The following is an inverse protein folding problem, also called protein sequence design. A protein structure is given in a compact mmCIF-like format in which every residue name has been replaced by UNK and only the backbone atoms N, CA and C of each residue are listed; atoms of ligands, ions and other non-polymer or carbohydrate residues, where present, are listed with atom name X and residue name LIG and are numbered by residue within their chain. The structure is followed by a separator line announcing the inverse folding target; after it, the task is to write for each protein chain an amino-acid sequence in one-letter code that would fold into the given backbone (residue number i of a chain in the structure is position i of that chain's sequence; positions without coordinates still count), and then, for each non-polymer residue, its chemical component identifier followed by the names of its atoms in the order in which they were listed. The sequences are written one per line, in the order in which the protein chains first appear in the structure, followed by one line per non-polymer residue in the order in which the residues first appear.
data_IF_154357904474
#
_entry.id   IF_154357904474
#
_cell.length_a   1.000
_cell.length_b   1.000
_cell.length_c   1.000
_cell.angle_alpha   90.00
_cell.angle_beta   90.00
_cell.angle_gamma   90.00
#
_symmetry.space_group_name_H-M   'P 1'
#
loop_
_entity.id
_entity.type
_entity.pdbx_description
1 polymer ?
#
# COMPACT_ATOMS: atom_id res chain seq x y z
N UNK A 1 27.76 5.30 -21.62
CA UNK A 1 26.90 5.43 -20.29
C UNK A 1 25.43 4.74 -19.56
N UNK A 2 25.53 3.79 -18.80
CA UNK A 2 24.10 3.32 -17.93
C UNK A 2 23.50 4.10 -17.28
N UNK A 3 22.77 4.97 -18.07
CA UNK A 3 21.54 6.24 -17.64
C UNK A 3 20.79 5.50 -16.21
N UNK A 4 21.52 6.66 -15.42
CA UNK A 4 21.20 5.97 -13.73
C UNK A 4 20.14 5.80 -14.00
N UNK A 5 19.60 4.97 -12.58
CA UNK A 5 18.42 4.23 -12.48
C UNK A 5 17.71 5.14 -11.45
N UNK A 6 16.50 5.77 -12.11
CA UNK A 6 15.16 7.08 -10.86
C UNK A 6 14.67 6.05 -10.28
N UNK A 7 13.60 4.93 -10.72
CA UNK A 7 12.38 4.00 -9.76
C UNK A 7 12.73 2.63 -9.87
N UNK A 8 12.43 2.16 -8.67
CA UNK A 8 12.57 0.86 -8.43
C UNK A 8 11.51 0.15 -8.70
N UNK A 9 10.49 -0.63 -9.21
CA UNK A 9 9.29 -1.08 -9.31
C UNK A 9 8.91 -2.11 -8.42
N UNK A 10 8.55 -1.98 -7.66
CA UNK A 10 8.74 -3.03 -6.18
C UNK A 10 7.55 -3.94 -6.46
N UNK A 11 7.11 -5.30 -6.86
CA UNK A 11 6.30 -6.28 -7.06
C UNK A 11 6.41 -7.51 -5.75
N UNK A 12 5.60 -7.58 -5.39
CA UNK A 12 5.50 -8.35 -3.87
C UNK A 12 4.41 -9.53 -5.03
N UNK A 13 5.25 -10.61 -4.70
CA UNK A 13 4.16 -11.64 -4.78
C UNK A 13 4.26 -13.31 -4.82
N UNK A 14 2.81 -13.61 -4.39
CA UNK A 14 2.98 -15.24 -3.88
C UNK A 14 1.79 -16.08 -4.69
N UNK A 15 2.16 -17.25 -5.28
CA UNK A 15 1.82 -17.92 -5.91
C UNK A 15 0.97 -17.22 -7.37
N UNK A 16 1.80 -16.42 -8.27
CA UNK A 16 1.11 -15.91 -9.04
C UNK A 16 2.34 -16.34 -10.80
N UNK A 17 3.11 -17.37 -11.09
CA UNK A 17 3.74 -17.49 -11.97
C UNK A 17 2.88 -16.91 -13.13
N UNK A 18 1.58 -17.28 -13.50
CA UNK A 18 0.86 -17.47 -14.26
C UNK A 18 0.35 -15.64 -14.69
N UNK A 19 0.17 -14.92 -14.09
CA UNK A 19 -0.04 -13.30 -13.93
C UNK A 19 1.20 -12.59 -13.92
N UNK A 20 2.62 -12.88 -13.52
CA UNK A 20 3.31 -12.02 -13.71
C UNK A 20 4.10 -11.40 -15.63
N UNK A 21 3.39 -12.37 -16.19
CA UNK A 21 4.01 -12.55 -17.94
C UNK A 21 3.58 -11.29 -17.99
N UNK A 22 2.18 -10.66 -17.75
CA UNK A 22 1.53 -9.74 -17.97
C UNK A 22 2.28 -8.01 -17.37
N UNK A 23 3.06 -8.10 -16.64
CA UNK A 23 3.48 -7.02 -16.16
C UNK A 23 5.26 -7.23 -16.81
N UNK A 24 5.45 -8.48 -16.73
CA UNK A 24 6.89 -8.56 -17.85
C UNK A 24 7.00 -8.01 -18.78
N UNK A 25 5.91 -8.38 -19.83
CA UNK A 25 5.72 -7.42 -20.79
C UNK A 25 5.59 -6.43 -21.08
N UNK A 26 4.67 -5.52 -20.20
CA UNK A 26 4.57 -4.28 -20.01
C UNK A 26 5.47 -3.50 -19.79
N UNK A 27 6.78 -4.19 -18.89
CA UNK A 27 7.90 -3.57 -18.76
C UNK A 27 8.95 -3.36 -19.66
N UNK A 28 8.84 -4.78 -21.01
CA UNK A 28 9.68 -4.59 -21.50
C UNK A 28 9.52 -3.07 -22.76
N UNK A 29 7.84 -2.84 -22.46
CA UNK A 29 7.72 -1.98 -23.39
C UNK A 29 7.91 -0.43 -23.11
N UNK A 30 8.31 -0.29 -21.83
CA UNK A 30 8.55 0.92 -21.16
C UNK A 30 9.50 1.77 -21.86
N UNK A 31 9.18 3.19 -22.41
CA UNK A 31 9.97 4.34 -23.35
C UNK A 31 11.07 4.71 -22.55
N UNK A 32 11.27 4.62 -21.57
CA UNK A 32 12.31 4.92 -20.76
C UNK A 32 12.83 3.42 -20.37
N UNK A 33 14.44 3.14 -20.26
CA UNK A 33 14.34 1.92 -19.24
C UNK A 33 15.61 2.43 -18.05
N UNK A 34 15.36 3.15 -17.69
CA UNK A 34 16.66 3.79 -16.05
C UNK A 34 15.66 3.36 -15.12
N UNK A 35 14.90 2.44 -15.43
CA UNK A 35 14.29 1.44 -13.84
C UNK A 35 15.23 0.18 -13.56
N UNK A 36 14.90 -0.41 -12.54
CA UNK A 36 14.87 -1.59 -11.98
C UNK A 36 13.33 -2.59 -11.74
N UNK A 37 13.69 -3.45 -11.73
CA UNK A 37 12.23 -4.19 -11.73
C UNK A 37 12.83 -5.38 -9.83
N UNK A 38 12.50 -5.48 -8.87
CA UNK A 38 12.53 -5.91 -7.43
C UNK A 38 11.45 -6.53 -7.45
N UNK A 39 11.32 -8.17 -7.58
CA UNK A 39 10.43 -9.05 -7.28
C UNK A 39 10.65 -9.51 -5.76
N UNK A 40 9.45 -9.73 -4.36
CA UNK A 40 10.03 -10.15 -3.82
C UNK A 40 8.81 -11.15 -3.05
N UNK A 41 9.45 -12.27 -3.74
CA UNK A 41 8.44 -13.42 -3.38
C UNK A 41 8.33 -13.69 -1.76
N UNK A 42 6.67 -13.74 -1.59
CA UNK A 42 6.69 -14.19 -0.01
C UNK A 42 6.38 -16.07 0.13
N UNK A 43 7.44 -16.42 -0.46
CA UNK A 43 7.50 -18.17 -0.16
C UNK A 43 6.54 -18.80 -1.23
N UNK A 44 6.35 -18.65 -2.66
CA UNK A 44 5.61 -19.04 -3.40
C UNK A 44 6.15 -20.64 -3.61
N UNK A 45 4.91 -21.51 -3.79
CA UNK A 45 5.27 -22.47 -3.91
C UNK A 45 4.87 -23.58 -5.40
N UNK A 46 4.28 -22.83 -6.57
CA UNK A 46 4.11 -22.59 -7.64
C UNK A 46 5.33 -22.57 -8.71
N UNK A 47 5.08 -22.43 -10.20
CA UNK A 47 6.48 -21.82 -10.88
C UNK A 47 6.48 -20.22 -11.21
N UNK A 48 6.39 -19.56 -10.08
CA UNK A 48 6.90 -18.15 -9.94
C UNK A 48 8.07 -18.58 -10.29
N UNK A 49 8.80 -19.12 -9.18
CA UNK A 49 10.79 -19.01 -9.25
C UNK A 49 10.78 -18.94 -10.56
N UNK A 50 10.77 -20.14 -11.16
CA UNK A 50 11.21 -20.80 -12.66
C UNK A 50 10.73 -19.44 -13.75
N UNK A 51 9.53 -19.21 -13.51
CA UNK A 51 9.27 -18.15 -15.00
C UNK A 51 10.46 -16.75 -14.60
N UNK A 52 10.70 -16.22 -13.10
CA UNK A 52 11.49 -15.30 -12.77
C UNK A 52 12.62 -15.39 -13.53
N UNK A 53 13.41 -16.62 -12.95
CA UNK A 53 14.53 -17.15 -13.11
C UNK A 53 14.82 -17.26 -14.74
N UNK A 54 14.04 -17.88 -15.37
CA UNK A 54 14.16 -17.79 -17.19
C UNK A 54 14.00 -16.34 -17.40
N UNK A 55 13.29 -15.24 -17.65
CA UNK A 55 13.79 -13.67 -17.60
C UNK A 55 15.02 -13.27 -16.92
N UNK A 56 15.63 -13.23 -16.11
CA UNK A 56 16.63 -12.95 -15.39
C UNK A 56 18.02 -13.49 -15.86
N UNK A 57 17.72 -14.77 -16.85
CA UNK A 57 18.74 -15.56 -17.93
C UNK A 57 18.81 -14.93 -19.12
N UNK A 58 17.53 -14.32 -20.11
CA UNK A 58 17.18 -13.39 -20.94
C UNK A 58 17.98 -12.02 -21.05
N UNK A 59 18.11 -11.21 -20.02
CA UNK A 59 18.59 -10.02 -19.79
C UNK A 59 18.01 -8.76 -19.94
N UNK A 60 16.83 -8.77 -20.50
CA UNK A 60 16.40 -8.03 -21.31
C UNK A 60 15.91 -6.79 -20.56
N UNK A 61 15.08 -7.15 -19.48
CA UNK A 61 15.21 -6.16 -18.10
C UNK A 61 15.93 -6.05 -16.77
N UNK A 62 16.68 -5.01 -16.17
CA UNK A 62 17.10 -5.18 -14.84
C UNK A 62 16.08 -6.03 -13.69
N UNK A 63 16.56 -7.29 -13.35
CA UNK A 63 15.72 -8.00 -12.29
C UNK A 63 16.33 -8.08 -11.35
N UNK A 64 15.75 -8.46 -10.34
CA UNK A 64 16.36 -8.50 -8.99
C UNK A 64 15.16 -9.52 -8.23
N UNK A 65 15.63 -10.29 -8.05
CA UNK A 65 14.71 -11.31 -7.25
C UNK A 65 15.09 -12.06 -5.72
N UNK A 66 14.03 -12.11 -4.73
CA UNK A 66 14.53 -12.22 -3.38
C UNK A 66 12.73 -13.04 -3.14
N UNK A 67 13.37 -14.02 -2.36
CA UNK A 67 12.38 -15.37 -1.96
C UNK A 67 12.40 -14.80 -0.63
N UNK A 68 11.82 -15.10 0.23
CA UNK A 68 11.36 -14.85 1.69
C UNK A 68 9.96 -16.01 2.38
N UNK A 69 9.99 -16.59 3.52
CA UNK A 69 9.34 -16.80 4.25
C UNK A 69 7.71 -16.27 3.88
N UNK A 70 6.85 -16.94 4.07
CA UNK A 70 5.23 -16.18 3.58
C UNK A 70 4.85 -15.62 4.80
N UNK A 71 4.71 -14.62 4.57
CA UNK A 71 4.41 -13.14 5.92
C UNK A 71 3.07 -12.55 5.49
N UNK A 72 3.02 -12.43 4.41
CA UNK A 72 2.02 -11.44 3.45
C UNK A 72 2.37 -10.45 3.23
N UNK A 73 1.43 -9.84 2.02
CA UNK A 73 1.87 -8.64 1.23
C UNK A 73 3.19 -7.50 1.80
N UNK A 74 2.31 -6.43 3.17
CA UNK A 74 3.09 -5.95 3.94
C UNK A 74 4.57 -6.11 4.08
N UNK A 75 4.90 -7.49 4.85
CA UNK A 75 6.54 -8.34 4.71
C UNK A 75 7.21 -7.95 3.70
N UNK A 76 7.10 -8.45 2.93
CA UNK A 76 7.16 -8.84 0.95
C UNK A 76 8.07 -6.88 1.03
N UNK A 77 6.97 -6.21 0.69
CA UNK A 77 6.92 -5.05 1.11
C UNK A 77 8.36 -4.46 1.69
N UNK A 78 8.14 -4.57 3.14
CA UNK A 78 9.04 -4.40 4.14
C UNK A 78 10.72 -4.64 3.82
N UNK A 79 10.40 -5.87 2.74
CA UNK A 79 11.67 -6.62 3.04
C UNK A 79 12.26 -5.92 1.14
N UNK A 80 11.68 -5.09 0.64
CA UNK A 80 12.19 -4.69 -0.84
C UNK A 80 12.37 -3.61 -0.40
N UNK A 81 11.91 -2.79 -0.01
CA UNK A 81 11.68 -0.90 0.15
C UNK A 81 13.46 -0.84 1.09
N UNK A 82 13.78 -2.20 2.09
CA UNK A 82 15.34 -2.11 2.43
C UNK A 82 16.16 -2.07 1.58
N UNK A 83 15.88 -2.85 0.44
CA UNK A 83 17.38 -3.25 -0.67
C UNK A 83 17.31 -2.25 -2.03
N UNK A 84 16.23 -1.09 -1.80
CA UNK A 84 15.95 -0.12 -3.01
C UNK A 84 16.90 0.89 -2.83
N UNK A 85 17.68 0.62 -3.99
CA UNK A 85 18.74 2.31 -3.62
C UNK A 85 18.54 3.39 -4.85
N UNK A 86 17.27 3.11 -5.87
CA UNK A 86 17.20 4.47 -6.64
C UNK A 86 15.99 5.29 -5.94
N UNK A 87 16.05 6.78 -5.95
CA UNK A 87 14.97 7.47 -5.58
C UNK A 87 14.16 7.26 -5.33
N UNK A 88 13.45 6.48 -6.00
CA UNK A 88 11.96 6.16 -6.04
C UNK A 88 11.64 4.99 -6.31
N UNK A 89 10.49 4.75 -5.42
CA UNK A 89 9.82 3.12 -5.13
C UNK A 89 8.54 3.32 -5.82
N UNK A 90 8.15 2.59 -6.50
CA UNK A 90 6.92 2.18 -7.60
C UNK A 90 6.66 0.53 -7.00
N UNK A 91 5.37 0.66 -6.16
CA UNK A 91 4.30 -0.59 -6.00
C UNK A 91 4.03 -0.76 -6.95
N UNK A 92 3.80 -2.04 -7.63
CA UNK A 92 2.74 -2.32 -8.49
C UNK A 92 2.92 -3.71 -8.30
N UNK A 93 1.59 -4.26 -7.99
CA UNK A 93 0.92 -5.55 -7.71
C UNK A 93 1.67 -6.51 -8.88
N UNK A 94 1.49 -8.24 -8.69
CA UNK A 94 1.91 -8.77 -9.47
C UNK A 94 0.43 -9.34 -10.66
N UNK A 95 -0.69 -8.85 -10.54
CA UNK A 95 -1.54 -9.21 -11.41
C UNK A 95 -2.02 -8.08 -12.13
N UNK A 96 -1.35 -6.82 -12.24
CA UNK A 96 -1.51 -5.92 -12.89
C UNK A 96 -0.43 -5.21 -14.24
N UNK A 97 -0.79 -3.85 -14.43
CA UNK A 97 0.52 -4.14 -15.53
C UNK A 97 0.30 -2.46 -15.88
N UNK A 98 1.63 -1.90 -16.84
CA UNK A 98 1.37 -0.44 -16.72
C UNK A 98 1.60 0.08 -18.22
N UNK A 99 1.09 1.39 -18.25
CA UNK A 99 1.15 1.59 -19.69
C UNK A 99 2.94 2.11 -19.96
N UNK A 100 2.94 2.49 -21.14
CA UNK A 100 3.96 2.46 -22.35
C UNK A 100 4.83 3.70 -21.65
N UNK A 101 4.37 4.33 -21.33
CA UNK A 101 4.71 5.83 -20.58
C UNK A 101 4.82 6.07 -19.39
N UNK A 102 4.98 5.12 -18.29
CA UNK A 102 4.77 5.12 -17.12
C UNK A 102 5.59 5.56 -16.24
N UNK A 103 7.18 5.06 -17.24
CA UNK A 103 8.48 5.16 -16.39
C UNK A 103 8.96 7.03 -16.92
N UNK A 104 8.73 6.89 -17.95
CA UNK A 104 8.55 8.35 -18.42
C UNK A 104 8.05 9.51 -17.64
N UNK A 105 6.71 9.07 -17.49
CA UNK A 105 5.73 10.06 -16.54
C UNK A 105 6.46 10.24 -15.48
N UNK A 106 7.22 9.15 -14.76
CA UNK A 106 7.53 9.34 -13.37
C UNK A 106 8.79 9.88 -13.72
N UNK A 107 9.62 10.08 -14.29
CA UNK A 107 10.83 10.61 -14.74
C UNK A 107 10.37 12.09 -14.52
N UNK A 108 9.26 12.25 -15.74
CA UNK A 108 9.32 14.12 -15.66
C UNK A 108 8.66 14.65 -14.34
N UNK A 109 7.79 13.61 -13.47
CA UNK A 109 6.98 14.42 -12.24
C UNK A 109 8.52 14.78 -11.23
N UNK A 110 9.12 13.66 -11.37
CA UNK A 110 10.66 13.35 -10.16
C UNK A 110 11.00 14.71 -10.61
N UNK A 111 11.59 14.96 -12.35
CA UNK A 111 12.59 16.22 -12.34
C UNK A 111 11.85 17.34 -12.17
N UNK A 112 10.40 17.46 -12.13
CA UNK A 112 10.17 18.46 -12.06
C UNK A 112 9.67 18.88 -10.88
N UNK A 113 9.84 18.34 -9.56
CA UNK A 113 8.81 18.60 -8.38
C UNK A 113 10.21 18.01 -7.06
N UNK A 114 11.54 16.98 -7.49
CA UNK A 114 12.36 16.64 -6.89
C UNK A 114 13.34 17.29 -7.23
N UNK A 115 13.93 17.74 -8.18
CA UNK A 115 15.25 17.88 -8.80
C UNK A 115 15.63 19.23 -8.20
N UNK A 116 17.11 19.45 -8.07
CA UNK A 116 17.70 20.67 -7.60
C UNK A 116 17.59 21.79 -8.28
N UNK A 117 17.60 21.75 -9.85
CA UNK A 117 17.90 22.65 -10.75
C UNK A 117 16.95 23.70 -10.63
N UNK A 118 17.51 24.98 -9.78
CA UNK A 118 17.00 26.42 -10.58
C UNK A 118 16.29 26.97 -9.40
N UNK A 119 16.20 27.04 -8.08
CA UNK A 119 15.61 27.96 -7.37
C UNK A 119 15.98 27.81 -5.66
N UNK A 120 16.60 29.07 -5.51
CA UNK A 120 17.67 29.24 -4.24
C UNK A 120 16.14 30.17 -3.55
N UNK A 121 14.68 29.89 -3.82
CA UNK A 121 13.44 30.11 -2.72
C UNK A 121 13.48 29.15 -1.66
N UNK A 122 13.72 29.51 -0.46
CA UNK A 122 12.99 29.28 0.52
C UNK A 122 12.18 28.22 0.73
N UNK A 123 11.34 28.87 -0.15
CA UNK A 123 9.72 28.52 -0.24
C UNK A 123 9.34 26.96 -1.02
N UNK A 124 10.25 27.47 -2.03
CA UNK A 124 10.86 25.97 -2.73
C UNK A 124 11.03 25.28 -2.20
N UNK A 125 12.33 25.26 -1.38
CA UNK A 125 13.10 23.88 -0.85
C UNK A 125 12.04 23.20 0.40
N UNK A 126 11.35 24.32 1.57
CA UNK A 126 10.69 23.62 2.29
C UNK A 126 9.52 22.98 1.62
N UNK A 127 9.15 23.01 0.19
CA UNK A 127 7.85 22.47 -0.23
C UNK A 127 8.62 21.27 -0.57
N UNK A 128 9.63 21.11 -1.24
CA UNK A 128 10.43 19.64 -1.82
C UNK A 128 11.01 19.17 -0.86
N UNK A 129 11.09 19.46 0.93
CA UNK A 129 11.38 18.51 1.78
C UNK A 129 10.13 18.15 2.58
N UNK A 130 9.00 18.56 1.91
CA UNK A 130 7.84 18.27 2.74
C UNK A 130 7.01 17.31 1.67
N UNK A 131 7.68 16.75 0.31
CA UNK A 131 6.97 16.00 -0.53
C UNK A 131 7.37 14.80 -0.33
N UNK A 132 6.35 13.29 -0.47
CA UNK A 132 6.71 12.04 0.08
C UNK A 132 6.93 11.31 -1.53
N UNK A 133 5.93 11.96 -2.80
CA UNK A 133 6.05 11.46 -3.50
C UNK A 133 4.76 11.62 -5.05
N UNK A 134 4.05 10.75 -5.65
CA UNK A 134 3.43 11.00 -6.56
C UNK A 134 2.46 10.14 -6.67
N UNK A 135 1.30 10.66 -7.03
CA UNK A 135 -0.05 9.63 -7.36
C UNK A 135 -1.17 9.83 -8.41
N UNK A 136 -0.87 9.13 -9.44
CA UNK A 136 -1.76 8.69 -10.26
C UNK A 136 -2.68 7.86 -10.76
N UNK A 137 -3.47 7.86 -11.47
CA UNK A 137 -4.69 7.26 -11.44
C UNK A 137 -4.45 5.63 -12.22
N UNK A 138 -5.10 5.07 -11.77
CA UNK A 138 -5.40 3.63 -12.25
C UNK A 138 -6.62 3.53 -13.19
N UNK A 139 -6.42 2.23 -14.52
CA UNK A 139 -7.45 2.37 -15.18
C UNK A 139 -7.75 0.89 -15.65
N UNK A 140 -8.96 0.73 -15.94
CA UNK A 140 -9.40 -0.51 -16.66
C UNK A 140 -8.52 -0.45 -17.78
N UNK A 141 -8.33 -2.14 -18.62
CA UNK A 141 -8.19 -2.47 -19.87
C UNK A 141 -8.73 -1.66 -21.05
N UNK A 142 -9.87 -1.25 -20.45
CA UNK A 142 -10.71 -0.25 -21.15
C UNK A 142 -10.39 1.22 -21.12
N UNK A 143 -9.54 1.44 -20.92
CA UNK A 143 -9.61 3.22 -20.53
C UNK A 143 -9.90 3.50 -19.65
N UNK A 144 -11.18 2.80 -19.15
CA UNK A 144 -11.78 3.76 -17.97
C UNK A 144 -10.87 3.83 -16.87
N UNK A 145 -11.09 4.69 -16.29
CA UNK A 145 -10.46 5.76 -14.77
C UNK A 145 -11.33 4.70 -13.66
N UNK A 146 -10.52 3.98 -12.91
CA UNK A 146 -11.60 2.97 -11.63
C UNK A 146 -11.37 4.54 -10.55
N UNK A 147 -12.65 4.64 -10.36
CA UNK A 147 -12.98 5.03 -9.06
C UNK A 147 -12.89 6.70 -9.00
N UNK A 148 -12.78 7.28 -10.37
CA UNK A 148 -12.35 8.63 -10.68
C UNK A 148 -10.96 9.42 -11.06
N UNK A 149 -11.53 10.34 -10.95
CA UNK A 149 -9.97 11.31 -11.41
C UNK A 149 -9.82 12.47 -10.11
N UNK A 150 -8.77 12.79 -10.32
CA UNK A 150 -8.59 13.61 -8.52
C UNK A 150 -9.40 15.44 -9.50
N UNK A 151 -10.00 15.36 -8.45
CA UNK A 151 -10.93 17.12 -8.81
C UNK A 151 -9.53 18.34 -9.45
N UNK A 152 -8.63 18.08 -8.92
CA UNK A 152 -7.63 19.63 -9.49
C UNK A 152 -6.57 18.30 -9.93
N UNK A 153 -5.85 18.61 -11.31
CA UNK A 153 -4.87 18.02 -11.84
C UNK A 153 -3.25 18.95 -11.20
N UNK A 154 -2.55 17.56 -11.24
CA UNK A 154 -0.81 18.09 -10.23
C UNK A 154 -1.13 18.96 -9.25
N UNK A 155 -2.01 18.62 -8.41
CA UNK A 155 -2.12 19.52 -7.31
C UNK A 155 -1.44 18.84 -5.74
N UNK A 156 -0.65 19.32 -5.24
CA UNK A 156 -0.25 19.12 -4.12
C UNK A 156 -0.90 19.21 -2.90
N UNK A 157 -1.15 18.00 -2.25
CA UNK A 157 -2.03 17.71 -1.25
C UNK A 157 -1.33 16.81 -0.04
N UNK A 158 -1.90 16.52 0.74
CA UNK A 158 -1.19 15.58 1.87
C UNK A 158 -2.62 14.14 1.63
N UNK A 159 -2.22 13.10 1.89
CA UNK A 159 -2.86 11.73 1.04
C UNK A 159 -4.50 11.88 1.87
N UNK A 160 -3.92 12.49 3.40
CA UNK A 160 -5.28 12.58 4.37
C UNK A 160 -6.35 13.26 3.04
N UNK A 161 -5.72 14.62 3.00
CA UNK A 161 -6.94 15.76 2.56
C UNK A 161 -7.20 15.34 1.24
N UNK A 162 -6.51 14.87 0.46
CA UNK A 162 -6.91 14.34 -0.88
C UNK A 162 -7.86 13.27 -1.10
N UNK A 163 -7.41 12.28 -0.82
CA UNK A 163 -8.13 10.86 -0.37
C UNK A 163 -8.94 10.45 0.33
N UNK A 164 -9.09 11.15 1.52
CA UNK A 164 -9.67 10.47 2.59
C UNK A 164 -10.92 11.60 2.72
N UNK A 165 -10.30 13.05 3.12
CA UNK A 165 -11.43 13.56 3.47
C UNK A 165 -12.46 13.97 2.43
N UNK A 166 -11.82 14.46 0.85
CA UNK A 166 -12.39 14.35 -0.09
C UNK A 166 -13.12 13.37 -0.43
N UNK A 167 -12.78 12.21 -0.03
CA UNK A 167 -14.09 11.63 -0.13
C UNK A 167 -13.87 10.23 -1.43
N UNK A 168 -12.39 10.32 -1.96
CA UNK A 168 -11.90 9.82 -3.19
C UNK A 168 -10.90 8.74 -3.26
N UNK A 169 -12.33 8.01 -3.14
CA UNK A 169 -12.23 6.20 -2.76
C UNK A 169 -11.45 5.64 -3.89
N UNK A 170 -10.84 4.54 -3.54
CA UNK A 170 -10.27 3.64 -4.75
C UNK A 170 -8.60 3.40 -4.14
N UNK A 171 -8.11 2.32 -5.27
CA UNK A 171 -6.97 2.75 -5.67
C UNK A 171 -6.06 3.70 -6.19
N UNK A 172 -4.90 4.08 -6.20
CA UNK A 172 -4.35 4.78 -6.69
C UNK A 172 -3.08 4.12 -7.44
N UNK A 173 -2.28 4.97 -8.40
CA UNK A 173 -0.88 4.42 -8.50
C UNK A 173 0.10 5.45 -7.87
N UNK A 174 0.39 4.66 -6.62
CA UNK A 174 1.41 5.29 -5.85
C UNK A 174 2.84 5.08 -6.10
N UNK A 175 3.85 6.10 -5.98
CA UNK A 175 5.05 6.46 -6.56
C UNK A 175 5.55 7.60 -5.51
N UNK A 176 6.57 6.57 -4.67
CA UNK A 176 7.09 7.45 -3.08
C UNK A 176 8.49 7.41 -3.47
N UNK A 177 9.19 8.83 -2.61
CA UNK A 177 10.41 8.99 -2.54
C UNK A 177 10.60 8.02 -1.65
N UNK A 178 11.73 7.24 -1.75
CA UNK A 178 12.14 5.75 -1.07
C UNK A 178 13.16 6.26 0.41
N UNK A 179 13.72 7.48 0.35
CA UNK A 179 14.22 7.93 1.37
C UNK A 179 12.87 7.91 2.95
N UNK A 180 11.95 8.93 2.14
CA UNK A 180 10.68 8.63 2.71
C UNK A 180 10.25 7.29 3.36
N UNK A 181 9.88 6.46 2.38
CA UNK A 181 9.09 5.39 2.50
C UNK A 181 9.62 4.21 3.43
N UNK A 182 10.96 4.73 3.55
CA UNK A 182 11.71 3.71 4.40
C UNK A 182 11.43 3.81 5.87
N UNK A 183 11.14 5.15 6.04
CA UNK A 183 10.89 5.77 7.81
C UNK A 183 9.75 5.43 8.03
N UNK A 184 8.69 4.54 7.43
CA UNK A 184 7.68 4.11 7.61
C UNK A 184 7.32 2.62 7.32
N UNK A 185 8.22 2.18 8.26
CA UNK A 185 7.85 0.54 7.89
C UNK A 185 6.62 0.22 8.44
N UNK A 186 5.87 -1.41 7.58
CA UNK A 186 4.84 -1.68 7.70
C UNK A 186 4.76 -2.80 8.90
N UNK A 187 4.22 -2.25 10.57
CA UNK A 187 3.90 -3.33 11.48
C UNK A 187 3.64 -4.83 11.00
N UNK A 188 4.28 -5.54 11.04
CA UNK A 188 4.42 -6.80 11.68
C UNK A 188 3.41 -7.47 13.07
N UNK A 189 2.16 -8.10 12.92
CA UNK A 189 1.46 -8.66 13.91
C UNK A 189 1.80 -10.68 14.06
N UNK A 190 1.80 -10.93 14.78
CA UNK A 190 2.39 -12.53 15.31
C UNK A 190 0.68 -13.23 14.66
N UNK A 191 1.59 -13.68 13.55
CA UNK A 191 0.54 -14.84 12.72
C UNK A 191 -0.84 -14.26 12.01
N UNK A 192 -0.24 -13.05 11.31
CA UNK A 192 -1.53 -12.15 10.40
C UNK A 192 -0.32 -11.71 9.34
N UNK A 193 -1.44 -11.80 7.86
CA UNK A 193 -0.83 -11.85 6.83
C UNK A 193 -1.18 -10.66 6.08
N UNK A 194 -2.01 -10.04 6.45
CA UNK A 194 -2.80 -8.75 6.09
C UNK A 194 -2.61 -7.75 6.75
N UNK A 195 -2.44 -6.41 5.81
CA UNK A 195 -2.06 -5.17 6.68
C UNK A 195 -2.21 -4.03 5.33
N UNK A 196 -3.61 -3.43 5.59
CA UNK A 196 -4.17 -2.59 4.50
C UNK A 196 -2.71 -1.13 4.32
N UNK A 197 -2.53 -1.19 3.32
CA UNK A 197 -1.39 -0.11 3.01
C UNK A 197 -1.27 1.51 3.45
N UNK A 198 -3.09 1.60 3.17
CA UNK A 198 -3.55 3.14 4.10
C UNK A 198 -3.44 3.25 5.64
N UNK A 199 -2.82 2.14 6.44
CA UNK A 199 -2.66 2.53 7.15
C UNK A 199 -1.14 3.28 7.41
N UNK A 200 -0.16 3.22 6.45
CA UNK A 200 0.95 3.49 5.90
C UNK A 200 0.87 5.13 5.70
N UNK A 201 -0.21 4.89 4.57
CA UNK A 201 0.02 6.28 3.67
C UNK A 201 -0.94 7.96 5.12
N UNK A 202 -2.19 7.21 5.24
CA UNK A 202 -1.96 8.06 6.73
C UNK A 202 -1.21 8.82 7.36
N UNK A 203 0.12 7.81 8.09
CA UNK A 203 0.94 7.78 9.32
C UNK A 203 1.61 9.55 8.29
N UNK A 204 1.71 9.11 7.11
CA UNK A 204 2.74 9.97 5.94
C UNK A 204 1.86 11.58 6.16
N UNK A 205 0.85 11.27 5.98
CA UNK A 205 0.03 12.75 5.71
C UNK A 205 0.39 13.66 6.72
N UNK A 206 0.84 13.09 7.97
CA UNK A 206 1.39 14.27 9.09
C UNK A 206 2.02 15.07 8.35
N UNK A 207 3.67 14.83 8.50
CA UNK A 207 4.13 15.30 7.89
C UNK A 207 4.70 15.89 6.09
N UNK A 208 3.75 14.92 5.67
CA UNK A 208 4.10 14.57 3.65
C UNK A 208 3.26 15.12 3.18
N UNK A 209 2.96 15.47 1.96
CA UNK A 209 2.29 15.61 0.77
C UNK A 209 2.87 14.74 -0.40
N UNK A 210 1.83 14.87 -1.12
CA UNK A 210 1.79 14.19 -2.72
C UNK A 210 1.40 15.02 -4.41
N UNK A 211 2.20 14.77 -4.84
CA UNK A 211 1.30 15.39 -6.15
C UNK A 211 0.23 14.83 -6.50
N UNK A 212 -0.75 15.05 -7.05
CA UNK A 212 -1.80 14.14 -7.03
C UNK A 212 -2.03 14.75 -8.73
N UNK A 213 -1.87 13.55 -9.39
CA UNK A 213 -2.32 14.23 -11.45
C UNK A 213 -3.05 12.90 -11.91
N UNK A 214 -3.44 13.47 -12.77
CA UNK A 214 -4.33 12.78 -13.71
C UNK A 214 -3.53 12.20 -14.81
N UNK A 215 -2.86 11.62 -14.77
CA UNK A 215 -1.96 10.56 -15.73
C UNK A 215 -1.76 9.21 -15.53
N UNK A 216 -2.36 8.14 -16.20
CA UNK A 216 -3.23 7.03 -16.51
C UNK A 216 -1.87 6.13 -16.87
N UNK A 217 -1.32 5.82 -15.79
CA UNK A 217 0.32 4.97 -15.98
C UNK A 217 0.12 3.56 -15.42
N UNK A 218 -1.02 3.48 -14.69
CA UNK A 218 -0.97 2.01 -14.49
C UNK A 218 -2.53 0.99 -14.86
N UNK A 219 -2.90 0.19 -15.31
CA UNK A 219 -3.59 -0.88 -15.71
C UNK A 219 -4.15 -1.84 -14.62
N UNK A 220 -5.44 -2.32 -14.60
CA UNK A 220 -5.48 -3.10 -13.47
C UNK A 220 -7.19 -3.40 -13.69
N UNK A 221 -7.04 -5.31 -13.79
CA UNK A 221 -8.51 -5.41 -13.94
C UNK A 221 -8.99 -6.23 -12.32
N UNK A 222 -10.81 -5.67 -12.16
CA UNK A 222 -10.76 -7.04 -11.62
C UNK A 222 -11.05 -8.60 -12.09
N UNK A 223 -10.55 -8.62 -11.64
CA UNK A 223 -10.75 -10.48 -12.00
C UNK A 223 -11.40 -11.27 -10.96
N UNK A 224 -12.71 -11.71 -11.87
CA UNK A 224 -13.55 -12.77 -10.85
C UNK A 224 -12.91 -13.65 -10.02
N UNK A 225 -12.80 -13.65 -9.01
CA UNK A 225 -12.29 -14.56 -7.59
C UNK A 225 -11.21 -13.74 -6.94
N UNK A 226 -10.56 -12.76 -7.22
CA UNK A 226 -9.53 -11.99 -6.83
C UNK A 226 -10.14 -11.50 -5.03
N UNK A 227 -9.07 -10.94 -4.44
CA UNK A 227 -8.92 -10.85 -3.24
C UNK A 227 -10.00 -9.67 -2.71
N UNK A 228 -10.72 -8.95 -3.45
CA UNK A 228 -11.88 -8.09 -2.88
C UNK A 228 -12.95 -8.83 -2.70
N UNK A 229 -13.26 -10.07 -3.11
CA UNK A 229 -14.19 -11.04 -2.56
C UNK A 229 -13.68 -11.61 -1.41
N UNK A 230 -12.27 -12.50 -1.30
CA UNK A 230 -12.15 -12.71 0.01
C UNK A 230 -11.94 -12.01 0.99
N UNK A 231 -11.67 -10.21 0.58
CA UNK A 231 -11.03 -9.41 1.72
C UNK A 231 -11.36 -9.03 2.70
N UNK A 232 -12.87 -9.73 2.98
CA UNK A 232 -13.80 -9.41 4.86
C UNK A 232 -12.70 -10.77 5.26
N UNK A 233 -12.92 -11.64 4.76
CA UNK A 233 -12.28 -12.96 5.54
C UNK A 233 -10.45 -12.73 6.11
N UNK A 234 -10.08 -12.34 5.30
CA UNK A 234 -8.18 -11.40 5.45
C UNK A 234 -8.35 -10.47 6.45
N UNK A 235 -9.14 -9.93 6.50
CA UNK A 235 -9.56 -8.60 7.23
C UNK A 235 -9.84 -9.08 9.05
N UNK A 236 -10.80 -10.25 8.88
CA UNK A 236 -11.08 -10.47 9.95
C UNK A 236 -9.82 -11.47 10.96
N UNK A 237 -9.30 -11.89 10.08
CA UNK A 237 -7.88 -13.00 10.02
C UNK A 237 -6.70 -12.38 10.31
N UNK A 238 -7.13 -11.07 9.92
CA UNK A 238 -5.72 -10.34 10.54
C UNK A 238 -6.41 -8.81 11.44
N UNK A 239 -6.85 -8.74 12.29
CA UNK A 239 -7.53 -8.12 13.60
C UNK A 239 -6.49 -7.17 14.06
N UNK A 240 -5.25 -7.04 14.39
CA UNK A 240 -4.39 -6.12 14.68
C UNK A 240 -3.96 -5.36 13.81
N UNK A 241 -3.54 -5.76 12.36
CA UNK A 241 -3.55 -5.00 11.17
C UNK A 241 -4.59 -4.00 11.18
N UNK A 242 -5.83 -4.35 11.20
CA UNK A 242 -7.12 -3.62 10.96
C UNK A 242 -7.08 -2.51 12.12
N UNK A 243 -7.30 -2.66 13.85
CA UNK A 243 -6.79 -2.04 14.78
C UNK A 243 -5.64 -0.99 14.52
N UNK A 244 -4.52 -1.49 13.74
CA UNK A 244 -3.78 -0.74 13.74
C UNK A 244 -3.76 0.37 12.49
N UNK A 245 -4.62 -0.16 11.52
CA UNK A 245 -4.93 1.08 10.29
C UNK A 245 -6.11 1.72 11.20
N UNK A 246 -7.18 1.71 12.08
CA UNK A 246 -8.23 2.47 12.61
C UNK A 246 -7.28 3.76 13.97
N UNK A 247 -6.52 2.79 14.43
CA UNK A 247 -5.69 3.75 15.23
C UNK A 247 -4.93 5.22 14.43
N UNK A 248 -4.18 4.92 13.57
CA UNK A 248 -3.33 5.46 12.64
C UNK A 248 -4.24 6.80 12.14
N UNK A 249 -5.63 6.73 11.33
CA UNK A 249 -7.00 7.42 11.27
C UNK A 249 -7.02 8.24 12.29
N UNK A 250 -6.99 7.59 13.77
CA UNK A 250 -7.77 8.19 14.82
C UNK A 250 -6.82 9.18 15.52
N UNK A 251 -5.20 8.79 15.16
CA UNK A 251 -4.20 9.40 15.81
C UNK A 251 -3.99 11.36 15.35
N UNK A 252 -4.57 11.08 13.72
CA UNK A 252 -4.62 12.45 13.02
C UNK A 252 -5.53 13.15 13.13
N UNK A 253 -5.72 14.64 14.27
CA UNK A 253 -6.76 14.86 14.50
C UNK A 253 -7.83 15.50 13.03
N UNK A 254 -6.79 15.82 12.17
CA UNK A 254 -7.53 16.55 11.06
C UNK A 254 -8.13 15.47 10.02
N UNK A 255 -8.55 14.25 10.34
CA UNK A 255 -9.54 13.54 9.45
C UNK A 255 -11.15 13.80 9.90
N UNK A 256 -11.43 13.60 8.66
CA UNK A 256 -12.80 14.36 8.82
C UNK A 256 -13.77 13.42 9.90
N UNK A 257 -14.50 13.94 10.66
CA UNK A 257 -15.10 13.53 11.80
C UNK A 257 -15.93 12.04 11.39
N UNK A 258 -16.60 12.01 10.29
CA UNK A 258 -17.55 11.05 9.75
C UNK A 258 -16.69 9.87 9.96
N UNK A 259 -15.05 9.84 9.03
CA UNK A 259 -14.29 8.64 8.52
C UNK A 259 -13.82 8.79 10.42
N UNK A 260 -13.30 9.41 10.82
CA UNK A 260 -13.07 8.86 12.50
C UNK A 260 -14.08 8.10 13.37
N UNK A 261 -15.42 8.59 13.08
CA UNK A 261 -16.68 7.62 13.92
C UNK A 261 -16.01 6.10 13.10
N UNK A 262 -16.57 6.22 12.03
CA UNK A 262 -16.27 4.81 11.08
C UNK A 262 -14.75 4.03 11.79
N UNK A 263 -13.97 4.53 11.94
CA UNK A 263 -12.12 3.82 12.33
C UNK A 263 -12.79 3.42 13.78
N UNK A 264 -13.26 4.19 14.88
CA UNK A 264 -13.10 3.83 16.12
C UNK A 264 -14.53 2.72 16.13
N UNK A 265 -15.39 2.77 15.23
CA UNK A 265 -16.41 1.64 15.21
C UNK A 265 -15.83 0.25 14.60
N UNK A 266 -14.87 0.46 13.89
CA UNK A 266 -14.13 -0.44 13.62
C UNK A 266 -12.99 -0.92 14.44
N UNK A 267 -12.41 -0.23 14.99
CA UNK A 267 -11.91 -0.30 16.24
C UNK A 267 -12.19 -1.69 17.26
N UNK A 268 -13.71 -1.08 17.53
CA UNK A 268 -14.11 -2.10 18.33
C UNK A 268 -14.02 -3.44 17.85
N UNK A 269 -14.93 -3.57 16.43
CA UNK A 269 -15.03 -4.68 15.80
C UNK A 269 -13.55 -5.25 16.17
N UNK A 270 -12.66 -5.17 15.26
CA UNK A 270 -11.51 -5.62 15.14
C UNK A 270 -10.68 -6.13 16.74
N UNK A 271 -11.21 -5.42 17.21
CA UNK A 271 -10.99 -5.29 19.28
C UNK A 271 -11.58 -6.61 19.82
N UNK A 272 -12.82 -7.15 19.19
CA UNK A 272 -13.54 -8.75 19.37
C UNK A 272 -13.16 -9.56 19.04
N UNK A 273 -12.56 -9.66 17.49
CA UNK A 273 -11.95 -10.77 16.94
C UNK A 273 -10.31 -10.95 17.46
N UNK A 274 -9.68 -9.65 17.72
CA UNK A 274 -8.19 -9.78 18.43
C UNK A 274 -8.52 -10.83 19.96
N UNK A 275 -9.33 -10.23 20.95
CA UNK A 275 -9.77 -11.12 22.04
C UNK A 275 -10.08 -12.63 21.83
N UNK A 276 -10.81 -12.89 20.48
CA UNK A 276 -11.16 -14.26 20.27
C UNK A 276 -9.67 -15.15 19.99
N UNK A 277 -8.36 -14.35 19.45
CA UNK A 277 -7.13 -14.81 18.91
C UNK A 277 -6.47 -15.63 19.89
N UNK A 278 -6.40 -14.29 21.27
CA UNK A 278 -6.05 -15.09 22.27
C UNK A 278 -6.83 -16.15 22.98
N UNK A 279 -8.36 -16.19 23.15
CA UNK A 279 -8.54 -16.80 23.69
C UNK A 279 -8.60 -18.29 23.17
N UNK A 280 -8.41 -18.69 21.96
CA UNK A 280 -8.41 -19.37 21.15
C UNK A 280 -6.83 -20.10 20.85
N UNK A 281 -6.23 -19.32 21.80
CA UNK A 281 -4.27 -19.58 21.83
C UNK A 281 -3.93 -19.63 20.50
N UNK A 282 -4.09 -18.88 19.70
CA UNK A 282 -3.52 -18.65 18.07
C UNK A 282 -2.76 -17.55 18.78
N UNK A 283 -2.28 -17.16 19.74
CA UNK A 283 -1.49 -15.72 20.28
C UNK A 283 -1.28 -16.32 21.67
N UNK A 284 -0.06 -15.86 22.52
CA UNK A 284 0.12 -16.42 23.67
C UNK A 284 -0.18 -14.63 24.15
N UNK A 285 -0.07 -14.55 25.65
CA UNK A 285 -0.42 -13.46 26.19
C UNK A 285 0.85 -12.31 26.16
N UNK A 286 1.66 -12.39 25.88
CA UNK A 286 2.77 -11.17 25.32
C UNK A 286 2.70 -10.93 24.19
N UNK A 287 2.44 -11.83 23.09
CA UNK A 287 2.38 -11.03 21.79
C UNK A 287 1.32 -10.04 21.87
N UNK A 288 -0.15 -10.93 22.04
CA UNK A 288 -1.14 -10.62 22.41
C UNK A 288 -1.57 -8.88 22.74
N UNK A 289 -0.95 -8.75 23.95
CA UNK A 289 -0.33 -7.11 24.65
C UNK A 289 0.68 -6.37 23.72
N UNK A 290 1.86 -7.12 23.58
CA UNK A 290 2.58 -6.27 22.70
C UNK A 290 2.12 -5.34 21.00
N UNK A 291 0.86 -6.46 20.66
CA UNK A 291 0.08 -5.96 19.41
C UNK A 291 -0.89 -5.11 19.82
N UNK A 292 -1.07 -4.98 21.19
CA UNK A 292 -2.42 -3.79 21.24
C UNK A 292 -1.37 -2.74 21.68
N UNK A 293 -0.56 -2.11 21.97
CA UNK A 293 0.52 -1.48 22.32
C UNK A 293 0.48 -0.84 20.98
N UNK A 294 1.29 -1.27 19.70
CA UNK A 294 1.19 -0.38 18.48
C UNK A 294 -0.94 0.02 18.38
N UNK A 295 -1.50 -0.65 18.55
CA UNK A 295 -2.74 -0.15 18.50
C UNK A 295 -3.48 0.60 19.19
N UNK A 296 -2.81 1.47 20.07
CA UNK A 296 -3.39 2.03 21.10
C UNK A 296 -4.05 3.03 20.75
N UNK A 297 -5.18 3.45 20.85
CA UNK A 297 -6.48 4.80 20.60
C UNK A 297 -6.61 5.46 21.54
N UNK A 298 -6.41 6.75 21.75
CA UNK A 298 -7.61 7.54 22.62
C UNK A 298 -8.50 7.50 23.12
N UNK A 299 -8.84 6.79 24.52
CA UNK A 299 -10.05 6.56 24.96
C UNK A 299 -10.84 7.78 25.45
N UNK A 300 -11.51 8.40 24.46
CA UNK A 300 -12.69 9.93 24.43
C UNK A 300 -13.74 9.66 24.53
N UNK A 301 -14.37 10.53 24.61
CA UNK A 301 -16.52 10.33 24.55
C UNK A 301 -16.57 9.42 23.77
N UNK A 302 -16.10 9.43 22.02
CA UNK A 302 -16.23 8.87 21.22
C UNK A 302 -15.98 7.24 21.12
N UNK A 303 -15.02 6.59 21.74
CA UNK A 303 -14.63 5.40 22.58
C UNK A 303 -16.03 5.41 22.88
N UNK A 304 -15.64 5.39 24.09
CA UNK A 304 -16.94 5.35 24.94
C UNK A 304 -18.27 4.54 24.06
N UNK A 305 -18.65 5.63 23.46
CA UNK A 305 -19.88 6.29 22.81
C UNK A 305 -20.30 4.71 21.87
N UNK A 306 -18.98 4.26 20.90
CA UNK A 306 -19.19 3.27 20.17
C UNK A 306 -18.61 1.68 20.79
N UNK A 307 -18.18 2.07 21.92
CA UNK A 307 -18.13 0.44 22.41
C UNK A 307 -19.67 -0.79 22.18
N UNK A 308 -20.62 -0.33 22.54
CA UNK A 308 -21.71 -0.97 22.07
C UNK A 308 -22.24 -1.04 20.51
N UNK A 309 -22.33 -0.36 19.67
CA UNK A 309 -22.16 -0.61 18.40
C UNK A 309 -21.47 -1.59 18.16
N UNK A 310 -19.87 -1.27 18.26
CA UNK A 310 -18.84 -1.37 17.59
C UNK A 310 -18.72 -3.62 18.34
N UNK A 311 -19.59 -3.69 19.40
CA UNK A 311 -19.73 -4.65 19.74
C UNK A 311 -20.75 -5.95 19.58
N UNK A 312 -21.77 -4.99 18.95
CA UNK A 312 -23.19 -5.76 18.07
C UNK A 312 -23.01 -5.68 16.74
N UNK A 313 -21.91 -4.93 16.08
CA UNK A 313 -21.61 -5.59 14.70
C UNK A 313 -20.28 -6.74 14.72
N UNK A 314 -19.38 -6.68 15.34
CA UNK A 314 -18.69 -8.12 15.82
C UNK A 314 -19.60 -8.87 15.88
N UNK A 315 -20.33 -9.06 16.92
CA UNK A 315 -21.81 -10.51 17.54
C UNK A 315 -21.91 -11.06 15.92
N UNK A 316 -22.30 -9.82 15.30
CA UNK A 316 -23.16 -10.22 14.02
C UNK A 316 -22.39 -10.34 12.73
N UNK A 317 -20.86 -10.12 13.03
CA UNK A 317 -19.89 -10.77 12.04
C UNK A 317 -19.65 -11.71 12.70
N UNK A 318 -19.06 -11.73 13.46
CA UNK A 318 -18.76 -13.22 13.81
C UNK A 318 -19.69 -14.43 13.56
N UNK A 319 -20.81 -14.32 13.90
CA UNK A 319 -22.09 -15.27 13.24
C UNK A 319 -21.86 -15.80 11.74
N UNK A 320 -21.67 -14.22 10.84
CA UNK A 320 -21.81 -14.37 9.81
C UNK A 320 -20.47 -15.29 9.13
N UNK A 321 -19.17 -14.87 9.63
CA UNK A 321 -17.69 -15.45 9.34
C UNK A 321 -17.40 -16.57 9.36
N UNK A 322 -17.66 -17.30 10.79
CA UNK A 322 -17.72 -18.37 11.57
C UNK A 322 -18.13 -19.57 11.57
N UNK A 323 -18.59 -19.75 10.36
CA UNK A 323 -19.36 -20.53 9.77
C UNK A 323 -18.75 -21.51 8.53
N UNK A 324 -17.48 -20.59 8.02
CA UNK A 324 -16.67 -21.11 7.09
C UNK A 324 -15.31 -21.70 7.30
N UNK A 325 -15.28 -22.36 8.67
CA UNK A 325 -13.83 -22.25 9.06
C UNK A 325 -13.81 -23.75 9.36
#
# INVERSE_FOLDING_TARGET
MQDEKIVTILTPTYNRGELLPRLYGSLLQQTQKNFEWLIVDDGSTDGTEKTISSWMMERSLSIRYIRKENGGKHTALNRGIREIETPLTFIVDSDDWLSKDAVETIQVYYERYCSQRGTNDRADKERKERLCGFSFLRVGSDGKVNEGEFPIDDHVAAYRDERINAGLLGDKAEVYLTGVLRQYPFPVFPGEKFLPEDAIWIRMSGPYQMVHANRRIYICDYLEGGLTKTGRYMKIYSPFGMMYRSAMYLADQHVCFRVRVKMMLLYHVYSGFAKERLAQGHLDEKEYLGSLEKCTVRKNWLYWLLVLPGRMIYCRWRKTYSKCS
#
